data_IF_785618286896
#
_entry.id   IF_785618286896
#
_cell.length_a   1.000
_cell.length_b   1.000
_cell.length_c   1.000
_cell.angle_alpha   90.00
_cell.angle_beta   90.00
_cell.angle_gamma   90.00
#
_symmetry.space_group_name_H-M   'P 1'
#
loop_
_entity.id
_entity.type
_entity.pdbx_description
1 polymer ?
#
# COMPACT_ATOMS: atom_id res chain seq x y z
N UNK A 1 -7.49 19.48 6.87
CA UNK A 1 -7.68 18.14 6.71
C UNK A 1 -6.03 17.44 6.43
N UNK A 2 -6.13 16.64 7.71
CA UNK A 2 -4.75 15.90 8.26
C UNK A 2 -4.35 15.24 6.90
N UNK A 3 -2.87 15.24 6.21
CA UNK A 3 -2.22 14.39 5.27
C UNK A 3 -1.60 13.62 6.12
N UNK A 4 -2.23 12.04 6.10
CA UNK A 4 -1.31 10.82 6.77
C UNK A 4 0.00 10.48 5.90
N UNK A 5 0.89 10.28 6.53
CA UNK A 5 2.32 9.34 5.94
C UNK A 5 2.07 7.91 6.51
N UNK A 6 2.13 7.02 5.58
CA UNK A 6 2.61 5.85 6.24
C UNK A 6 3.74 5.16 5.63
N UNK A 7 4.44 4.07 6.07
CA UNK A 7 5.40 3.61 6.63
C UNK A 7 5.13 2.01 6.14
N UNK A 8 5.36 0.92 4.58
CA UNK A 8 5.46 -0.64 5.54
C UNK A 8 7.05 -0.64 6.42
N UNK A 9 6.10 -2.08 7.01
CA UNK A 9 7.55 -2.53 7.50
C UNK A 9 7.66 -4.00 7.21
N UNK A 10 6.34 -4.23 6.94
CA UNK A 10 6.45 -5.93 6.30
C UNK A 10 5.42 -6.41 5.22
N UNK A 11 5.92 -6.87 3.80
CA UNK A 11 5.16 -7.26 3.15
C UNK A 11 5.12 -8.09 2.39
N UNK A 12 4.55 -9.73 2.41
CA UNK A 12 5.04 -10.83 2.30
C UNK A 12 4.55 -10.58 0.83
N UNK A 13 3.90 -10.54 0.43
CA UNK A 13 3.16 -10.67 -0.74
C UNK A 13 2.51 -9.06 -1.41
N UNK A 14 3.43 -8.63 -2.47
CA UNK A 14 2.91 -7.29 -3.34
C UNK A 14 1.82 -7.77 -4.05
N UNK A 15 1.56 -9.01 -4.37
CA UNK A 15 0.34 -9.47 -5.61
C UNK A 15 -0.91 -9.06 -4.61
N UNK A 16 -1.31 -9.49 -3.13
CA UNK A 16 -2.03 -9.51 -2.08
C UNK A 16 -2.22 -7.86 -1.86
N UNK A 17 -1.07 -7.18 -1.82
CA UNK A 17 -1.61 -6.00 -1.44
C UNK A 17 -1.93 -4.99 -2.68
N UNK A 18 -1.48 -5.32 -3.94
CA UNK A 18 -1.95 -4.59 -4.89
C UNK A 18 -3.53 -5.13 -5.60
N UNK A 19 -4.10 -6.39 -5.22
CA UNK A 19 -4.93 -6.67 -5.26
C UNK A 19 -6.46 -6.27 -3.97
N UNK A 20 -5.71 -6.12 -3.12
CA UNK A 20 -6.37 -5.12 -1.78
C UNK A 20 -6.82 -3.63 -2.31
N UNK A 21 -5.34 -2.92 -2.82
CA UNK A 21 -5.67 -1.48 -3.29
C UNK A 21 -7.19 -1.92 -4.34
N UNK A 22 -6.95 -2.34 -4.95
CA UNK A 22 -7.74 -2.42 -6.13
C UNK A 22 -9.23 -3.20 -5.73
N UNK A 23 -9.43 -3.40 -4.73
CA UNK A 23 -10.85 -4.15 -4.11
C UNK A 23 -11.52 -2.80 -3.54
N UNK A 24 -10.49 -2.09 -2.26
CA UNK A 24 -11.38 -1.00 -1.73
C UNK A 24 -10.83 -0.17 -2.56
N UNK A 25 -10.24 0.29 -3.65
CA UNK A 25 -10.86 1.48 -4.00
C UNK A 25 -10.94 1.72 -5.12
N UNK A 26 -11.22 0.59 -6.26
CA UNK A 26 -11.66 0.24 -7.44
C UNK A 26 -10.68 1.05 -8.32
N UNK A 27 -9.58 0.78 -7.87
CA UNK A 27 -8.72 1.77 -9.03
C UNK A 27 -8.48 0.49 -9.96
N UNK A 28 -7.88 0.72 -10.95
CA UNK A 28 -7.12 -0.27 -11.83
C UNK A 28 -6.27 -0.42 -11.53
N UNK A 29 -5.77 -2.02 -12.39
CA UNK A 29 -4.60 -2.72 -11.77
C UNK A 29 -3.41 -1.96 -12.12
N UNK A 30 -3.07 -1.14 -13.19
CA UNK A 30 -1.80 0.15 -13.49
C UNK A 30 -1.70 0.89 -12.29
N UNK A 31 -3.17 1.43 -11.66
CA UNK A 31 -2.92 2.58 -10.79
C UNK A 31 -2.70 1.74 -9.45
N UNK A 32 -3.10 0.80 -8.96
CA UNK A 32 -2.70 -0.12 -7.62
C UNK A 32 -1.57 -0.72 -7.84
N UNK A 33 -1.10 -0.90 -8.67
CA UNK A 33 0.07 -1.30 -8.84
C UNK A 33 1.39 -0.58 -8.72
N UNK A 34 1.14 1.09 -8.93
CA UNK A 34 1.93 2.30 -9.18
C UNK A 34 1.84 2.51 -7.63
N UNK A 35 1.11 2.29 -7.07
CA UNK A 35 0.75 2.53 -5.42
C UNK A 35 1.62 1.71 -4.57
N UNK A 36 1.10 0.53 -5.23
CA UNK A 36 1.94 -0.75 -4.47
C UNK A 36 3.28 -0.41 -5.04
N UNK A 37 4.16 0.05 -6.27
CA UNK A 37 5.68 0.26 -6.60
C UNK A 37 5.85 1.58 -5.62
N UNK A 38 5.71 2.39 -5.38
CA UNK A 38 5.77 3.74 -4.83
C UNK A 38 5.99 3.09 -2.69
N UNK A 39 5.26 2.41 -2.46
CA UNK A 39 5.34 2.26 -1.13
C UNK A 39 5.98 0.71 -0.77
N UNK A 40 6.37 -0.23 -1.79
CA UNK A 40 7.24 -0.94 -2.12
C UNK A 40 7.91 -1.65 -3.25
N UNK A 41 9.36 -0.98 -3.14
CA UNK A 41 10.29 -1.61 -4.43
C UNK A 41 10.70 -3.11 -4.46
N UNK A 42 10.75 -3.68 -5.52
CA UNK A 42 11.06 -5.12 -5.51
C UNK A 42 12.50 -4.77 -5.86
N UNK A 43 13.16 -5.59 -4.97
CA UNK A 43 14.95 -5.48 -4.53
C UNK A 43 15.64 -6.67 -5.20
N UNK A 44 14.50 -7.70 -5.33
CA UNK A 44 15.26 -9.12 -5.63
C UNK A 44 13.75 -9.90 -5.53
N UNK A 45 14.26 -10.98 -5.45
CA UNK A 45 13.58 -12.53 -5.71
C UNK A 45 12.52 -12.55 -4.68
N UNK A 46 12.76 -11.89 -3.09
CA UNK A 46 11.39 -12.06 -2.18
C UNK A 46 12.29 -10.91 -1.09
N UNK A 47 12.63 -9.60 -2.28
CA UNK A 47 12.91 -8.95 -0.84
C UNK A 47 12.58 -7.13 -1.44
N UNK A 48 12.39 -6.48 -0.38
CA UNK A 48 11.38 -4.86 -0.66
C UNK A 48 12.12 -3.81 0.36
N UNK A 49 12.41 -3.16 -0.88
CA UNK A 49 12.91 -1.76 -0.20
C UNK A 49 11.50 -0.98 0.08
N UNK A 50 11.12 -1.14 1.32
CA UNK A 50 10.11 -0.01 1.77
C UNK A 50 10.20 1.62 1.54
N UNK A 51 9.11 2.57 1.00
CA UNK A 51 8.79 3.70 1.10
C UNK A 51 7.83 4.41 1.95
N UNK A 52 7.47 5.88 1.82
CA UNK A 52 6.72 6.42 2.55
C UNK A 52 5.48 6.37 1.36
N UNK A 53 4.15 6.34 1.61
CA UNK A 53 3.17 7.45 0.73
C UNK A 53 1.94 8.25 1.46
N UNK A 54 2.11 9.07 1.07
CA UNK A 54 0.66 10.70 1.44
C UNK A 54 -0.20 9.66 0.67
N UNK A 55 -1.65 10.03 1.94
CA UNK A 55 -2.19 9.11 1.74
C UNK A 55 -3.31 10.08 0.45
N UNK A 56 -3.08 11.15 1.09
CA UNK A 56 -4.06 12.06 0.00
C UNK A 56 -3.82 12.15 -0.98
N UNK A 57 -2.54 12.31 -1.46
CA UNK A 57 -1.82 12.51 -2.58
C UNK A 57 -2.08 10.84 -3.70
N UNK A 58 -2.64 10.15 -2.96
CA UNK A 58 -2.81 8.91 -3.50
C UNK A 58 -4.00 8.75 -3.99
N UNK A 59 -5.28 9.45 -3.62
CA UNK A 59 -6.01 9.41 -3.33
C UNK A 59 -6.91 7.91 -2.88
N UNK A 60 -6.47 7.78 -1.41
CA UNK A 60 -6.85 6.75 -0.58
C UNK A 60 -7.08 7.34 0.68
N UNK A 61 -8.27 7.30 1.16
CA UNK A 61 -8.92 8.10 2.71
C UNK A 61 -8.25 7.12 3.96
N UNK A 62 -8.07 7.42 4.83
CA UNK A 62 -7.52 6.72 6.06
C UNK A 62 -8.19 5.28 5.75
N UNK A 63 -9.66 5.54 5.64
CA UNK A 63 -10.65 4.41 6.31
C UNK A 63 -10.44 3.38 5.29
N UNK A 64 -9.99 3.35 3.92
CA UNK A 64 -9.88 2.73 2.94
C UNK A 64 -8.25 1.95 3.00
N UNK A 65 -7.26 2.76 3.33
CA UNK A 65 -6.36 2.00 3.61
C UNK A 65 -6.19 0.99 4.98
N UNK A 66 -7.00 1.55 5.81
CA UNK A 66 -7.48 0.70 7.21
C UNK A 66 -7.96 -0.83 6.73
N UNK A 67 -8.43 -0.46 5.17
CA UNK A 67 -9.65 -1.95 4.55
C UNK A 67 -8.94 -2.56 4.10
N UNK A 68 -7.85 -2.12 3.46
CA UNK A 68 -6.53 -2.59 2.55
C UNK A 68 -6.15 -3.31 3.66
N UNK A 69 -5.23 -3.38 4.65
CA UNK A 69 -4.21 -3.69 5.21
C UNK A 69 -5.45 -5.02 6.09
N UNK A 70 -6.60 -4.64 6.51
CA UNK A 70 -7.51 -5.64 6.85
C UNK A 70 -7.61 -7.15 5.95
N UNK A 71 -7.42 -6.51 4.83
CA UNK A 71 -7.29 -7.85 3.31
C UNK A 71 -5.99 -8.27 3.55
N UNK A 72 -5.04 -8.08 3.71
CA UNK A 72 -3.80 -8.09 3.83
C UNK A 72 -2.69 -8.39 5.24
N UNK A 73 -3.76 -9.07 5.93
CA UNK A 73 -2.52 -9.48 7.71
C UNK A 73 -1.20 -9.86 7.54
N UNK A 74 -0.62 -9.92 6.27
CA UNK A 74 0.78 -10.13 6.09
C UNK A 74 1.69 -8.56 6.22
N UNK A 75 0.77 -7.84 6.05
CA UNK A 75 1.36 -5.82 5.64
C UNK A 75 1.14 -5.44 6.77
N UNK A 76 2.46 -4.90 7.09
CA UNK A 76 2.55 -4.46 8.42
C UNK A 76 3.05 -2.72 8.23
N UNK A 77 2.61 -1.78 8.66
CA UNK A 77 3.23 -0.59 8.50
C UNK A 77 3.18 0.87 9.61
N UNK A 78 3.62 1.63 9.75
CA UNK A 78 2.94 2.56 10.71
C UNK A 78 3.16 3.71 9.73
N UNK A 79 2.64 4.90 11.10
CA UNK A 79 2.15 6.31 10.61
C UNK A 79 3.81 6.67 10.86
N UNK A 80 3.96 7.83 9.63
CA UNK A 80 5.03 8.51 10.30
C UNK A 80 4.73 10.09 10.53
#
# INVERSE_FOLDING_TARGET
MENKRIRLTKCESKLHFVKAIMDVTHKSLCESKNIADSIAKTKGLHSYEYGTLLLNESSITPEQWEKIVNLCPDVQFVYV
#
